data_IF_740602005857
#
_entry.id   IF_740602005857
#
_cell.length_a   1.000
_cell.length_b   1.000
_cell.length_c   1.000
_cell.angle_alpha   90.00
_cell.angle_beta   90.00
_cell.angle_gamma   90.00
#
_symmetry.space_group_name_H-M   'P 1'
#
loop_
_entity.id
_entity.type
_entity.pdbx_description
1 polymer ?
#
# COMPACT_ATOMS: atom_id res chain seq x y z
N UNK A 1 39.67 -6.26 -49.20
CA UNK A 1 40.12 -5.54 -50.77
C UNK A 1 38.46 -4.99 -51.38
N UNK A 2 38.31 -3.80 -51.33
CA UNK A 2 36.59 -3.32 -52.10
C UNK A 2 37.05 -3.01 -53.11
N UNK A 3 35.93 -3.62 -53.44
CA UNK A 3 35.93 -3.01 -54.90
C UNK A 3 33.98 -2.80 -55.28
N UNK A 4 33.69 -1.65 -55.51
CA UNK A 4 32.50 -1.04 -56.05
C UNK A 4 32.16 -1.12 -57.47
N UNK A 5 31.78 -1.16 -58.26
CA UNK A 5 31.12 -1.22 -60.10
C UNK A 5 29.94 -1.18 -59.94
N UNK A 6 29.19 0.13 -60.43
CA UNK A 6 28.05 0.69 -60.63
C UNK A 6 27.42 0.15 -61.97
N UNK A 7 26.02 -0.08 -62.31
CA UNK A 7 25.51 -0.28 -63.48
C UNK A 7 23.98 0.27 -63.14
N UNK A 8 23.75 1.23 -63.75
CA UNK A 8 22.52 1.89 -63.36
C UNK A 8 21.64 2.15 -65.08
N UNK A 9 20.83 1.63 -65.38
CA UNK A 9 19.99 1.92 -66.00
C UNK A 9 18.47 1.69 -66.12
N UNK A 10 17.61 2.72 -66.28
CA UNK A 10 16.28 3.07 -65.65
C UNK A 10 15.68 2.82 -67.18
N UNK A 11 14.41 2.72 -67.31
CA UNK A 11 12.80 3.15 -67.98
C UNK A 11 11.39 2.55 -67.67
N UNK A 12 10.60 3.38 -66.84
CA UNK A 12 9.68 4.19 -66.97
C UNK A 12 8.95 3.84 -68.02
N UNK A 13 7.57 3.98 -67.43
CA UNK A 13 6.12 4.21 -67.93
C UNK A 13 5.06 3.86 -66.74
N UNK A 14 4.18 4.59 -65.91
CA UNK A 14 3.37 5.58 -66.59
C UNK A 14 2.07 4.94 -67.44
N UNK A 15 0.51 5.00 -67.18
CA UNK A 15 0.23 6.12 -66.43
C UNK A 15 -1.08 5.96 -65.72
N UNK A 16 -1.72 6.57 -64.44
CA UNK A 16 -3.13 7.78 -64.51
C UNK A 16 -4.28 6.65 -64.43
N UNK A 17 -5.19 6.14 -63.38
CA UNK A 17 -5.72 7.70 -62.66
C UNK A 17 -7.39 7.38 -63.26
N UNK A 18 -8.29 7.45 -62.74
CA UNK A 18 -9.40 8.19 -62.14
C UNK A 18 -10.29 7.62 -61.29
N UNK A 19 -10.32 8.53 -59.80
CA UNK A 19 -11.01 9.46 -59.11
C UNK A 19 -12.47 8.84 -58.70
N UNK A 20 -12.15 8.54 -56.96
CA UNK A 20 -13.26 9.48 -55.89
C UNK A 20 -14.40 9.97 -56.18
N UNK A 21 -15.00 10.47 -55.12
CA UNK A 21 -14.93 11.06 -53.91
C UNK A 21 -16.17 10.52 -52.92
N UNK A 22 -15.68 10.91 -51.63
CA UNK A 22 -16.72 11.84 -50.39
C UNK A 22 -17.30 10.40 -49.84
N UNK A 23 -17.07 11.50 -47.92
CA UNK A 23 -16.85 12.85 -47.51
C UNK A 23 -15.92 12.56 -46.15
N UNK A 24 -14.93 13.43 -45.66
CA UNK A 24 -15.14 14.48 -45.13
C UNK A 24 -15.49 14.44 -43.51
N UNK A 25 -15.12 14.77 -42.54
CA UNK A 25 -14.34 15.58 -42.07
C UNK A 25 -14.21 15.49 -40.47
N UNK A 26 -13.34 15.78 -39.65
CA UNK A 26 -12.75 17.09 -39.26
C UNK A 26 -12.40 16.86 -37.82
N UNK A 27 -11.31 17.50 -37.57
CA UNK A 27 -10.34 18.44 -36.27
C UNK A 27 -10.29 17.12 -35.42
N UNK A 28 -9.65 17.33 -34.12
CA UNK A 28 -8.13 18.33 -34.46
C UNK A 28 -7.66 18.30 -32.51
N UNK A 29 -6.39 17.91 -32.81
CA UNK A 29 -5.60 18.33 -31.49
C UNK A 29 -6.51 18.84 -30.15
N UNK A 30 -5.95 18.12 -28.95
CA UNK A 30 -5.68 18.93 -27.45
C UNK A 30 -5.08 17.89 -27.03
N UNK A 31 -4.13 18.59 -26.64
CA UNK A 31 -3.84 18.31 -25.08
C UNK A 31 -4.43 18.86 -24.34
N UNK A 32 -5.14 19.00 -23.09
CA UNK A 32 -5.58 19.25 -21.73
C UNK A 32 -5.94 18.55 -20.96
N UNK A 33 -5.44 18.26 -19.43
CA UNK A 33 -5.68 18.30 -18.31
C UNK A 33 -7.35 18.99 -17.88
N UNK A 34 -8.37 17.80 -17.31
CA UNK A 34 -9.59 18.03 -16.45
C UNK A 34 -10.28 17.23 -15.57
N UNK A 35 -9.57 17.13 -14.47
CA UNK A 35 -10.46 17.18 -13.11
C UNK A 35 -11.52 16.65 -13.14
N UNK A 36 -12.04 16.39 -12.43
CA UNK A 36 -13.55 15.82 -11.64
C UNK A 36 -14.73 15.71 -12.67
N UNK A 37 -15.24 14.63 -12.10
CA UNK A 37 -17.28 14.72 -12.39
C UNK A 37 -17.18 13.28 -13.52
N UNK A 38 -18.07 12.38 -13.22
CA UNK A 38 -19.63 12.55 -12.60
C UNK A 38 -20.04 11.07 -12.30
N UNK A 39 -20.48 9.88 -11.64
CA UNK A 39 -21.97 9.91 -11.52
C UNK A 39 -21.84 9.00 -10.19
N UNK A 40 -22.60 9.40 -9.52
CA UNK A 40 -23.61 8.98 -8.30
C UNK A 40 -24.76 8.49 -9.28
N UNK A 41 -25.80 7.29 -9.18
CA UNK A 41 -26.50 6.96 -9.25
C UNK A 41 -27.04 5.96 -8.22
N UNK A 42 -28.33 6.76 -7.42
CA UNK A 42 -28.94 6.13 -6.61
C UNK A 42 -29.43 4.80 -6.64
N UNK A 43 -30.23 3.96 -6.71
CA UNK A 43 -30.89 3.33 -5.42
C UNK A 43 -31.23 1.91 -5.15
N UNK A 44 -31.40 2.07 -3.48
CA UNK A 44 -32.08 1.35 -2.74
C UNK A 44 -32.94 0.36 -3.36
N UNK A 45 -33.11 -0.80 -2.50
CA UNK A 45 -32.94 -1.69 -1.31
C UNK A 45 -33.56 -2.98 -2.12
N UNK A 46 -32.92 -4.00 -1.04
CA UNK A 46 -33.45 -5.14 -0.76
C UNK A 46 -32.10 -5.85 0.23
N UNK A 47 -32.76 -5.99 1.68
CA UNK A 47 -32.28 -6.38 2.85
C UNK A 47 -31.87 -8.06 2.47
N UNK A 48 -30.46 -8.21 3.07
CA UNK A 48 -30.55 -9.92 3.33
C UNK A 48 -28.64 -9.95 3.83
N UNK A 49 -28.52 -9.93 4.78
CA UNK A 49 -27.37 -10.23 5.69
C UNK A 49 -26.01 -9.06 5.05
N UNK A 50 -25.89 -8.58 5.97
CA UNK A 50 -24.56 -7.76 6.36
C UNK A 50 -24.33 -9.03 7.41
N UNK A 51 -23.03 -9.89 6.29
CA UNK A 51 -22.37 -10.31 7.10
C UNK A 51 -21.14 -9.06 7.23
N UNK A 52 -21.09 -7.96 7.98
CA UNK A 52 -19.56 -7.32 8.05
C UNK A 52 -18.81 -7.89 8.14
N UNK A 53 -17.95 -8.01 7.35
CA UNK A 53 -16.78 -8.64 7.01
C UNK A 53 -15.72 -8.14 8.11
N UNK A 54 -15.31 -8.24 8.79
CA UNK A 54 -15.18 -7.82 10.22
C UNK A 54 -14.18 -6.52 10.01
N UNK A 55 -14.91 -5.36 10.43
CA UNK A 55 -13.70 -4.39 11.13
C UNK A 55 -13.58 -5.29 12.57
N UNK A 56 -12.16 -5.33 12.53
CA UNK A 56 -11.92 -6.10 13.53
C UNK A 56 -11.78 -4.73 14.65
N UNK A 57 -12.75 -4.69 14.97
CA UNK A 57 -12.55 -3.67 16.73
C UNK A 57 -11.55 -4.51 17.58
N UNK A 58 -10.56 -4.52 17.72
CA UNK A 58 -10.12 -4.82 18.74
C UNK A 58 -10.43 -4.25 20.02
N UNK A 59 -11.30 -4.57 21.07
CA UNK A 59 -11.69 -4.18 22.08
C UNK A 59 -10.40 -4.66 23.28
N UNK A 60 -10.05 -2.98 23.40
CA UNK A 60 -8.65 -3.11 24.25
C UNK A 60 -8.84 -3.51 25.83
N UNK A 61 -10.20 -3.71 26.25
CA UNK A 61 -10.37 -4.29 27.71
C UNK A 61 -10.50 -5.41 27.73
N UNK A 62 -10.05 -6.76 27.01
CA UNK A 62 -9.78 -8.06 27.92
C UNK A 62 -8.92 -8.54 26.54
N UNK A 63 -8.64 -7.84 25.32
CA UNK A 63 -7.34 -8.89 24.63
C UNK A 63 -6.15 -7.53 23.96
N UNK A 64 -6.67 -6.57 24.18
CA UNK A 64 -5.53 -5.64 23.70
C UNK A 64 -4.29 -5.74 23.42
N UNK A 65 -4.15 -5.86 25.33
CA UNK A 65 -2.27 -6.47 25.40
C UNK A 65 -1.89 -7.84 24.76
N UNK A 66 -2.43 -8.68 24.62
CA UNK A 66 -2.51 -9.58 24.27
C UNK A 66 -1.96 -10.06 22.84
N UNK A 67 -2.98 -9.15 22.47
CA UNK A 67 -2.96 -8.68 20.70
C UNK A 67 -1.37 -8.39 20.30
N UNK A 68 -1.28 -6.83 21.28
CA UNK A 68 0.00 -6.01 20.52
C UNK A 68 1.17 -6.92 21.44
N UNK A 69 1.28 -7.82 22.27
CA UNK A 69 2.62 -8.73 23.16
C UNK A 69 3.07 -9.63 21.61
N UNK A 70 1.87 -10.42 21.11
CA UNK A 70 1.43 -11.69 20.10
C UNK A 70 2.40 -10.61 18.67
N UNK A 71 1.95 -9.39 18.62
CA UNK A 71 2.53 -8.86 17.23
C UNK A 71 3.97 -8.31 17.58
N UNK A 72 4.08 -8.01 18.99
CA UNK A 72 5.77 -7.26 19.07
C UNK A 72 6.70 -9.32 19.04
N UNK A 73 5.88 -10.41 19.50
CA UNK A 73 6.36 -11.15 19.28
C UNK A 73 6.80 -11.97 17.84
N UNK A 74 6.01 -11.86 17.32
CA UNK A 74 6.12 -12.16 15.32
C UNK A 74 7.05 -11.22 15.10
N UNK A 75 7.16 -9.63 14.91
CA UNK A 75 8.03 -9.08 14.39
C UNK A 75 9.36 -9.50 14.92
N UNK A 76 9.04 -9.35 16.01
CA UNK A 76 10.95 -9.76 17.10
C UNK A 76 11.55 -10.99 16.40
N UNK A 77 10.51 -11.96 16.44
CA UNK A 77 11.15 -13.13 15.25
C UNK A 77 11.99 -12.90 13.93
N UNK A 78 10.90 -12.28 12.95
CA UNK A 78 11.26 -11.71 11.90
C UNK A 78 12.83 -10.94 11.85
N UNK A 79 12.76 -9.78 12.53
CA UNK A 79 13.34 -9.44 12.56
C UNK A 79 14.96 -9.89 12.81
N UNK A 80 14.84 -10.98 14.11
CA UNK A 80 15.85 -11.49 14.22
C UNK A 80 16.54 -12.43 13.38
N UNK A 81 15.56 -12.56 11.95
CA UNK A 81 16.14 -13.70 10.65
C UNK A 81 16.53 -12.62 9.95
N UNK A 82 16.67 -11.24 10.06
CA UNK A 82 17.11 -10.40 8.91
C UNK A 82 18.94 -10.40 9.16
N UNK A 83 19.59 -10.12 8.43
CA UNK A 83 21.05 -9.93 8.49
C UNK A 83 21.56 -8.73 9.00
N UNK A 84 22.68 -8.92 10.09
CA UNK A 84 23.02 -8.16 10.87
C UNK A 84 23.72 -6.85 9.98
N UNK A 85 22.94 -5.84 10.27
CA UNK A 85 23.19 -4.31 9.39
C UNK A 85 21.82 -3.97 8.75
N UNK A 86 20.68 -5.05 8.57
CA UNK A 86 19.55 -4.82 8.20
C UNK A 86 17.96 -4.89 9.09
N UNK A 87 17.71 -3.77 8.87
CA UNK A 87 16.05 -3.52 9.96
C UNK A 87 16.87 -2.62 11.15
N UNK A 88 18.08 -2.07 11.02
CA UNK A 88 17.97 -1.28 12.15
C UNK A 88 16.86 -0.17 12.40
N UNK A 89 15.83 0.31 11.10
CA UNK A 89 15.03 1.57 11.56
C UNK A 89 14.05 0.13 11.80
N UNK A 90 13.52 -0.78 11.65
CA UNK A 90 12.23 -2.02 12.24
C UNK A 90 13.06 -2.40 13.59
N UNK A 91 13.84 -2.46 14.37
CA UNK A 91 14.44 -2.71 15.92
C UNK A 91 13.83 -1.30 16.16
N UNK A 92 14.43 -0.27 15.99
CA UNK A 92 13.47 1.15 16.37
C UNK A 92 12.54 0.99 16.38
N UNK A 93 11.54 1.04 15.94
CA UNK A 93 10.06 1.08 15.67
C UNK A 93 9.41 -0.20 16.88
N UNK A 94 9.90 -1.61 16.58
CA UNK A 94 9.37 -2.48 17.38
C UNK A 94 9.83 -1.63 18.67
N UNK A 95 11.13 -1.06 19.13
CA UNK A 95 11.34 -0.77 20.66
C UNK A 95 10.48 0.42 20.95
N UNK A 96 9.81 1.10 20.00
CA UNK A 96 9.08 1.42 20.28
C UNK A 96 7.47 1.17 20.24
N UNK A 97 7.13 0.43 19.94
CA UNK A 97 5.95 -0.29 20.15
C UNK A 97 6.10 -0.93 21.83
N UNK A 98 7.49 -1.93 21.98
CA UNK A 98 7.43 -1.80 23.64
C UNK A 98 7.74 -1.17 24.55
N UNK A 99 7.90 -0.06 24.09
CA UNK A 99 7.97 1.18 25.05
C UNK A 99 6.21 1.76 25.31
N UNK A 100 5.46 1.78 24.47
CA UNK A 100 3.84 1.97 24.13
C UNK A 100 3.22 0.74 24.99
N UNK A 101 3.54 -0.66 24.80
CA UNK A 101 3.43 -1.85 25.58
C UNK A 101 3.51 -2.12 26.99
N UNK A 102 5.01 -1.61 27.22
CA UNK A 102 5.12 -1.36 28.93
C UNK A 102 4.46 0.07 29.68
N UNK A 103 4.22 0.80 28.87
CA UNK A 103 3.25 2.36 29.29
C UNK A 103 1.61 1.42 29.67
N UNK A 104 1.47 0.75 28.29
CA UNK A 104 0.43 -0.02 28.75
C UNK A 104 -0.25 -1.00 29.89
N UNK A 105 0.91 -1.62 30.52
CA UNK A 105 0.91 -2.39 31.62
C UNK A 105 0.83 -1.24 32.87
N UNK A 106 1.23 -0.49 33.14
CA UNK A 106 1.99 0.10 33.67
C UNK A 106 0.91 1.12 34.42
N UNK A 107 -0.35 1.77 33.78
CA UNK A 107 -1.04 2.86 34.26
C UNK A 107 -2.61 3.20 33.52
N UNK A 108 -2.95 4.38 34.47
CA UNK A 108 -4.38 4.56 34.10
C UNK A 108 -4.96 4.85 33.09
N UNK A 109 -3.77 5.09 31.69
CA UNK A 109 -4.10 5.79 30.38
C UNK A 109 -3.80 4.30 29.50
N UNK A 110 -4.17 3.32 30.26
CA UNK A 110 -3.97 1.96 29.26
C UNK A 110 -4.84 1.86 27.63
N UNK A 111 -5.80 2.16 28.02
CA UNK A 111 -6.09 1.77 26.74
C UNK A 111 -5.79 2.44 25.59
N UNK A 112 -5.20 3.54 25.67
CA UNK A 112 -4.85 4.18 24.35
C UNK A 112 -3.26 4.07 24.45
N UNK A 113 -2.78 3.57 25.06
CA UNK A 113 -1.59 3.09 25.53
C UNK A 113 -1.45 1.81 24.35
N UNK A 114 -2.86 1.26 24.88
CA UNK A 114 -2.36 -0.49 24.46
C UNK A 114 -2.95 0.24 22.88
N UNK A 115 -3.74 0.14 22.42
CA UNK A 115 -4.73 0.87 21.11
C UNK A 115 -3.16 1.34 20.05
N UNK A 116 -2.31 2.07 20.59
CA UNK A 116 -0.90 2.77 19.91
C UNK A 116 -0.04 1.23 19.86
N UNK A 117 -0.05 0.69 21.17
CA UNK A 117 1.03 -0.29 20.82
C UNK A 117 0.41 -0.93 19.44
N UNK A 118 -0.44 -1.78 19.74
CA UNK A 118 -0.88 -2.59 18.69
C UNK A 118 -1.16 -1.80 17.07
N UNK A 119 -0.87 -0.77 17.35
CA UNK A 119 -1.16 -0.18 15.68
C UNK A 119 0.58 -0.20 15.35
N UNK A 120 1.42 0.24 16.22
CA UNK A 120 3.31 0.14 16.22
C UNK A 120 3.71 -1.35 15.67
N UNK A 121 3.15 -1.89 16.86
CA UNK A 121 3.57 -3.24 16.73
C UNK A 121 3.06 -4.34 15.36
N UNK A 122 1.57 -4.07 15.35
CA UNK A 122 1.13 -4.79 14.18
C UNK A 122 2.14 -4.10 12.54
N UNK A 123 2.44 -2.88 12.96
CA UNK A 123 3.37 -2.39 11.18
C UNK A 123 4.94 -2.74 11.62
N UNK A 124 5.28 -3.15 12.57
CA UNK A 124 6.58 -3.77 12.90
C UNK A 124 6.43 -5.28 12.09
N UNK A 125 5.43 -5.94 12.63
CA UNK A 125 5.64 -7.16 12.08
C UNK A 125 5.38 -7.10 10.40
N UNK A 126 4.67 -6.42 10.34
CA UNK A 126 4.02 -6.72 8.72
C UNK A 126 5.30 -5.62 8.03
N UNK A 127 5.96 -5.17 8.18
CA UNK A 127 7.38 -4.40 7.51
C UNK A 127 8.39 -5.27 7.69
N UNK A 128 8.70 -6.23 8.86
CA UNK A 128 9.25 -7.43 8.84
C UNK A 128 9.43 -8.29 7.77
N UNK A 129 7.77 -8.48 7.43
CA UNK A 129 7.33 -10.12 6.70
C UNK A 129 7.65 -9.03 5.25
N UNK A 130 7.29 -7.98 5.28
CA UNK A 130 7.80 -7.17 3.80
C UNK A 130 9.30 -7.05 3.84
N UNK A 131 9.90 -7.07 4.02
CA UNK A 131 11.39 -7.17 4.18
C UNK A 131 11.88 -8.32 4.08
N UNK A 132 11.24 -9.59 4.58
CA UNK A 132 11.57 -10.89 4.52
C UNK A 132 10.50 -11.03 2.87
N UNK A 133 9.53 -10.65 2.23
CA UNK A 133 9.37 -10.97 1.31
C UNK A 133 10.46 -10.40 -0.04
N UNK A 134 10.61 -9.15 0.34
CA UNK A 134 11.57 -8.71 -0.74
C UNK A 134 13.11 -9.44 -0.72
N UNK A 135 13.84 -9.51 0.53
CA UNK A 135 14.72 -10.27 0.69
C UNK A 135 14.84 -11.75 -0.15
N UNK A 136 13.98 -12.27 0.26
CA UNK A 136 14.06 -13.93 -0.15
C UNK A 136 13.24 -14.61 -1.06
N UNK A 137 12.81 -13.93 -2.11
CA UNK A 137 11.89 -14.51 -3.37
C UNK A 137 12.04 -15.18 -3.58
N UNK A 138 13.23 -16.35 -3.60
CA UNK A 138 13.78 -17.56 -4.17
C UNK A 138 13.27 -18.32 -3.03
N UNK A 139 13.05 -18.43 -2.02
CA UNK A 139 12.82 -19.19 -1.00
C UNK A 139 11.75 -18.98 -0.18
N UNK A 140 10.58 -17.98 -0.85
CA UNK A 140 9.26 -17.69 -0.13
C UNK A 140 8.72 -19.54 0.03
N UNK A 141 7.86 -19.44 0.82
CA UNK A 141 7.10 -20.52 0.85
C UNK A 141 5.96 -19.90 -0.30
N UNK A 142 5.22 -21.10 -0.54
CA UNK A 142 3.71 -21.35 -1.63
C UNK A 142 3.02 -21.25 -0.55
N UNK A 143 2.70 -19.43 -0.53
CA UNK A 143 1.22 -19.00 -0.21
C UNK A 143 0.35 -18.64 -0.74
N UNK A 144 -0.37 -18.80 -0.64
CA UNK A 144 -1.74 -18.05 -1.83
C UNK A 144 -1.14 -16.80 -1.93
N UNK A 145 -1.31 -16.30 -3.19
CA UNK A 145 -1.20 -14.92 -3.31
C UNK A 145 -2.52 -13.97 -2.61
N UNK A 146 -2.52 -12.56 -2.07
CA UNK A 146 -3.48 -11.83 -1.86
C UNK A 146 -4.34 -11.48 -3.02
N UNK A 147 -6.05 -11.52 -2.86
CA UNK A 147 -6.46 -11.16 -3.90
C UNK A 147 -6.53 -9.48 -4.25
N UNK A 148 -6.38 -9.35 -5.41
CA UNK A 148 -6.20 -8.10 -5.52
C UNK A 148 -7.13 -7.07 -5.27
N UNK A 149 -8.45 -7.30 -5.05
CA UNK A 149 -9.51 -6.46 -4.40
C UNK A 149 -9.57 -6.46 -2.76
N UNK A 150 -8.74 -7.41 -2.16
CA UNK A 150 -8.42 -7.41 -0.82
C UNK A 150 -7.32 -6.15 -1.02
N UNK A 151 -6.45 -5.68 -1.58
CA UNK A 151 -5.29 -4.95 -1.40
C UNK A 151 -6.16 -3.59 -1.86
N UNK A 152 -6.79 -3.67 -2.49
CA UNK A 152 -6.91 -2.19 -3.06
C UNK A 152 -8.08 -1.81 -1.84
N UNK A 153 -8.97 -2.79 -1.11
CA UNK A 153 -9.45 -2.51 0.18
C UNK A 153 -8.81 -1.75 0.83
N UNK A 154 -8.25 -2.44 1.41
CA UNK A 154 -6.95 -1.59 2.40
C UNK A 154 -5.74 -0.49 2.02
N UNK A 155 -5.57 -0.42 0.53
CA UNK A 155 -5.11 0.68 -0.01
C UNK A 155 -6.47 1.66 0.33
N UNK A 156 -7.30 2.09 -0.22
CA UNK A 156 -8.66 2.47 0.39
C UNK A 156 -9.41 2.76 1.52
N UNK A 157 -8.56 2.07 2.20
CA UNK A 157 -8.99 2.18 4.08
C UNK A 157 -8.26 3.14 4.72
N UNK A 158 -7.06 2.68 3.88
CA UNK A 158 -6.00 3.59 4.78
C UNK A 158 -5.70 4.81 3.99
N UNK A 159 -5.79 5.10 2.74
CA UNK A 159 -6.34 6.61 2.14
C UNK A 159 -7.22 7.45 2.63
N UNK A 160 -8.01 7.00 3.18
CA UNK A 160 -9.22 7.90 3.75
C UNK A 160 -9.09 8.31 5.21
N UNK A 161 -8.27 6.91 5.78
CA UNK A 161 -7.89 7.65 7.38
C UNK A 161 -6.68 8.55 7.46
N UNK A 162 -5.82 8.75 6.49
CA UNK A 162 -4.34 9.64 6.11
C UNK A 162 -5.09 10.42 6.03
N UNK A 163 -6.35 11.12 5.36
CA UNK A 163 -6.67 12.07 4.96
C UNK A 163 -7.42 13.24 5.91
N UNK A 164 -8.18 11.83 7.16
CA UNK A 164 -8.29 12.69 8.82
C UNK A 164 -7.15 13.05 9.77
N UNK A 165 -6.10 12.01 9.45
CA UNK A 165 -5.10 12.34 9.97
C UNK A 165 -4.37 13.48 9.61
N UNK A 166 -4.63 13.85 8.87
CA UNK A 166 -3.35 15.03 7.74
C UNK A 166 -4.18 16.25 8.62
N UNK A 167 -4.94 16.23 8.53
CA UNK A 167 -5.88 17.67 9.06
C UNK A 167 -6.19 17.19 10.73
N UNK A 168 -6.36 16.32 11.66
CA UNK A 168 -6.20 16.01 12.82
C UNK A 168 -4.79 16.74 13.91
N UNK A 169 -4.83 16.80 14.95
CA UNK A 169 -3.96 16.94 15.51
C UNK A 169 -2.91 15.70 15.74
N UNK A 170 -1.88 15.67 15.92
CA UNK A 170 -1.02 14.86 15.34
C UNK A 170 -0.38 14.47 16.63
N UNK A 171 0.04 13.16 17.62
CA UNK A 171 0.59 13.44 18.79
C UNK A 171 2.12 13.54 18.95
N UNK A 172 2.96 12.73 19.24
CA UNK A 172 4.56 12.30 19.65
C UNK A 172 4.57 11.35 18.24
N UNK A 173 3.92 10.52 17.29
CA UNK A 173 3.93 10.34 16.08
C UNK A 173 3.95 10.63 15.12
N UNK A 174 3.72 12.01 14.67
CA UNK A 174 4.24 12.62 13.97
C UNK A 174 5.06 12.42 12.70
N UNK A 175 6.21 11.76 13.06
CA UNK A 175 7.74 11.55 12.22
C UNK A 175 7.18 10.25 11.25
N UNK A 176 6.45 9.63 11.80
CA UNK A 176 5.73 8.43 11.54
C UNK A 176 4.67 8.59 10.00
N UNK A 177 3.98 9.47 10.26
CA UNK A 177 3.16 9.45 9.02
C UNK A 177 3.49 10.06 7.79
N UNK A 178 4.60 10.43 7.59
CA UNK A 178 5.12 10.70 5.82
C UNK A 178 5.88 9.36 5.56
N UNK A 179 6.12 8.27 6.24
CA UNK A 179 6.30 7.18 6.81
C UNK A 179 5.26 6.04 5.93
N UNK A 180 4.07 6.38 6.79
CA UNK A 180 2.63 5.91 6.27
C UNK A 180 2.17 5.87 4.84
N UNK A 181 2.67 7.50 4.24
CA UNK A 181 2.59 7.68 3.23
C UNK A 181 3.30 6.89 2.13
N UNK A 182 4.76 6.83 2.22
CA UNK A 182 5.69 6.64 0.97
C UNK A 182 5.40 4.50 1.50
N UNK A 183 4.99 4.42 2.22
CA UNK A 183 4.10 2.46 2.18
C UNK A 183 3.15 2.42 1.76
N UNK A 184 2.01 3.72 1.66
CA UNK A 184 0.84 3.04 0.36
C UNK A 184 1.52 3.14 -0.80
N UNK A 185 2.22 4.40 -0.98
CA UNK A 185 2.45 5.03 -2.32
C UNK A 185 3.86 3.60 -2.88
N UNK A 186 4.14 2.50 -2.40
CA UNK A 186 4.74 1.71 -2.59
C UNK A 186 3.74 0.42 -2.47
N UNK A 187 2.80 0.14 -1.70
CA UNK A 187 1.55 -0.36 -1.83
C UNK A 187 0.91 -0.62 -3.13
N UNK A 188 1.02 0.59 -4.11
CA UNK A 188 0.16 0.88 -5.31
C UNK A 188 1.00 0.80 -6.20
N UNK A 189 2.11 0.23 -6.28
CA UNK A 189 3.39 0.37 -7.58
C UNK A 189 2.94 -1.17 -7.90
N UNK A 190 2.32 -0.95 -8.90
CA UNK A 190 2.21 -2.11 -10.01
C UNK A 190 3.41 -3.05 -10.20
N UNK A 191 4.75 -2.85 -10.51
CA UNK A 191 5.94 -3.68 -10.03
C UNK A 191 6.21 -4.41 -8.91
N UNK A 192 5.59 -4.18 -8.31
CA UNK A 192 5.64 -4.82 -6.70
C UNK A 192 5.22 -6.50 -6.71
N UNK A 193 5.87 -7.41 -6.02
CA UNK A 193 4.92 -8.51 -5.91
C UNK A 193 4.33 -8.30 -4.94
N UNK A 194 2.73 -9.10 -5.32
CA UNK A 194 1.28 -9.42 -4.58
C UNK A 194 1.17 -9.11 -2.89
N UNK A 195 2.52 -10.12 -2.35
CA UNK A 195 2.41 -9.96 -1.04
C UNK A 195 3.00 -9.18 -0.46
N UNK A 196 4.35 -8.17 -0.87
CA UNK A 196 4.90 -7.35 -0.81
C UNK A 196 3.92 -6.49 -0.44
N UNK A 197 3.52 -5.84 -1.74
CA UNK A 197 2.46 -4.85 -1.87
C UNK A 197 1.40 -5.14 -0.41
N UNK A 198 0.75 -6.10 0.10
CA UNK A 198 -0.03 -6.69 0.71
C UNK A 198 0.61 -5.48 1.90
N UNK A 199 1.59 -6.42 2.27
CA UNK A 199 2.37 -6.27 3.65
C UNK A 199 2.51 -4.79 4.13
N UNK A 200 3.28 -4.26 2.98
CA UNK A 200 3.01 -2.57 2.89
C UNK A 200 2.00 -2.65 3.18
N UNK A 201 0.45 -2.37 2.55
CA UNK A 201 -0.31 -1.80 2.64
C UNK A 201 -1.07 -2.03 4.22
N UNK A 202 -0.98 -3.33 4.36
CA UNK A 202 -1.21 -3.61 6.09
C UNK A 202 -0.79 -2.80 7.35
N UNK A 203 0.76 -2.67 6.97
CA UNK A 203 1.89 -2.04 8.30
C UNK A 203 1.22 -0.30 7.83
N UNK A 204 0.82 0.15 6.06
CA UNK A 204 0.33 1.49 6.61
C UNK A 204 -0.94 2.10 7.25
N UNK A 205 -2.07 1.14 7.21
CA UNK A 205 -3.11 0.78 7.99
C UNK A 205 -3.35 0.42 9.26
N UNK A 206 -2.05 0.08 10.04
CA UNK A 206 -1.71 -0.53 11.45
C UNK A 206 -1.16 1.05 11.54
N UNK A 207 -0.04 1.86 11.25
CA UNK A 207 0.48 3.20 11.12
C UNK A 207 -0.53 4.06 11.06
N UNK A 208 -1.76 4.29 10.60
CA UNK A 208 -2.69 4.83 10.35
C UNK A 208 -3.64 4.69 11.71
N UNK A 209 -3.68 3.55 12.31
CA UNK A 209 -4.64 3.11 13.32
C UNK A 209 -3.48 3.58 15.00
N UNK A 210 -2.42 3.62 14.87
CA UNK A 210 -1.79 4.14 15.82
C UNK A 210 -1.88 5.25 16.03
N UNK A 211 -1.54 6.08 15.02
CA UNK A 211 -2.20 7.80 14.97
C UNK A 211 -3.00 8.53 14.89
N UNK A 212 -4.40 7.77 14.37
CA UNK A 212 -5.56 8.03 15.16
C UNK A 212 -6.04 8.22 16.45
N UNK A 213 -5.07 7.08 17.33
CA UNK A 213 -5.27 6.66 18.54
C UNK A 213 -4.21 7.70 19.18
N UNK A 214 -3.72 8.91 18.77
CA UNK A 214 -3.00 10.19 19.07
C UNK A 214 -1.36 9.55 19.73
N UNK A 215 -0.91 8.64 18.96
CA UNK A 215 0.34 7.81 18.85
C UNK A 215 1.64 9.38 18.96
#
# INVERSE_FOLDING_TARGET
MSSNGNALVRKDSGLAVKKHPKKAMKHAAKKKTAKHAKKAAKKATKKAGEKVAGSRVVYATDHGLMTAFHHMQRASVVISLMEKGTGEDLRDLLERGAKLYRKATEGEEGNKFVLRAIGVLRAAEHLSLAGLYAARAKHRQKVASPSPEWLEKFIAEADHRMEKIEHGERGKGTDLFPVTVELLRQAEDLDHDAHLAFELAMAADALCFALENGL
#
